data_IF_620435559203
#
_entry.id   IF_620435559203
#
_cell.length_a   1.000
_cell.length_b   1.000
_cell.length_c   1.000
_cell.angle_alpha   90.00
_cell.angle_beta   90.00
_cell.angle_gamma   90.00
#
_symmetry.space_group_name_H-M   'P 1'
#
loop_
_entity.id
_entity.type
_entity.pdbx_description
1 polymer ?
#
# COMPACT_ATOMS: atom_id res chain seq x y z
N UNK A 1 -8.51 -18.27 4.92
CA UNK A 1 -9.56 -17.65 4.25
C UNK A 1 -9.87 -16.40 5.65
N UNK A 2 -9.40 -15.20 5.53
CA UNK A 2 -10.13 -14.38 6.55
C UNK A 2 -11.31 -13.44 6.24
N UNK A 3 -12.38 -14.12 7.17
CA UNK A 3 -13.72 -13.91 6.51
C UNK A 3 -13.29 -11.79 6.61
N UNK A 4 -13.92 -10.88 6.02
CA UNK A 4 -14.18 -9.58 6.21
C UNK A 4 -14.88 -9.63 7.26
N UNK A 5 -14.98 -9.56 8.29
CA UNK A 5 -15.98 -9.16 9.08
C UNK A 5 -17.06 -8.17 8.85
N UNK A 6 -18.10 -8.90 8.15
CA UNK A 6 -19.65 -8.33 8.51
C UNK A 6 -19.90 -8.08 9.61
N UNK A 7 -20.16 -6.99 9.78
CA UNK A 7 -20.60 -6.39 10.87
C UNK A 7 -20.05 -5.12 12.48
N UNK A 8 -20.82 -4.21 12.24
CA UNK A 8 -20.75 -3.38 13.27
C UNK A 8 -18.90 -2.68 13.26
N UNK A 9 -18.93 -1.53 12.56
CA UNK A 9 -18.10 -0.90 12.78
C UNK A 9 -16.61 -1.31 12.35
N UNK A 10 -16.30 -1.83 11.32
CA UNK A 10 -15.04 -1.79 10.84
C UNK A 10 -14.93 -0.36 10.69
N UNK A 11 -13.43 -0.20 10.98
CA UNK A 11 -13.01 1.13 10.86
C UNK A 11 -13.11 1.16 9.21
N UNK A 12 -13.56 1.89 8.22
CA UNK A 12 -13.21 2.10 6.85
C UNK A 12 -11.43 2.34 6.16
N UNK A 13 -10.93 1.31 6.25
CA UNK A 13 -9.61 0.87 5.96
C UNK A 13 -8.73 2.42 5.00
N UNK A 14 -9.64 2.25 4.24
CA UNK A 14 -9.25 3.84 3.27
C UNK A 14 -9.33 4.79 4.14
N UNK A 15 -10.58 5.35 4.52
CA UNK A 15 -10.66 6.50 5.44
C UNK A 15 -9.46 6.62 6.57
N UNK A 16 -9.06 5.27 7.21
CA UNK A 16 -8.18 5.67 8.04
C UNK A 16 -6.41 5.57 7.29
N UNK A 17 -6.43 5.54 5.90
CA UNK A 17 -5.13 5.44 5.28
C UNK A 17 -5.15 6.82 5.36
N UNK A 18 -6.16 8.00 4.40
CA UNK A 18 -6.27 9.18 4.77
C UNK A 18 -5.75 9.74 5.86
N UNK A 19 -6.38 9.55 6.98
CA UNK A 19 -6.07 10.02 8.34
C UNK A 19 -4.55 9.88 8.79
N UNK A 20 -3.74 8.90 8.61
CA UNK A 20 -2.60 8.33 8.81
C UNK A 20 -1.43 9.37 8.15
N UNK A 21 -2.19 9.44 6.84
CA UNK A 21 -1.28 10.00 5.32
C UNK A 21 -1.20 11.48 6.02
N UNK A 22 -2.75 12.16 6.19
CA UNK A 22 -2.14 13.35 6.72
C UNK A 22 -1.43 13.68 8.07
N UNK A 23 -1.18 12.56 8.76
CA UNK A 23 -0.17 12.92 9.96
C UNK A 23 1.07 12.93 9.48
N UNK A 24 1.55 12.46 8.37
CA UNK A 24 2.91 12.51 7.27
C UNK A 24 2.97 13.85 6.73
N UNK A 25 4.29 14.57 6.83
CA UNK A 25 4.23 15.84 6.07
C UNK A 25 4.57 15.40 4.53
N UNK A 26 4.25 15.67 3.37
CA UNK A 26 4.54 15.79 1.87
C UNK A 26 3.90 13.94 1.86
N UNK A 27 2.95 13.63 2.55
CA UNK A 27 2.35 12.42 1.96
C UNK A 27 1.43 12.69 1.26
N UNK A 28 1.17 11.92 -0.22
CA UNK A 28 -0.23 12.03 -1.17
C UNK A 28 -0.67 10.68 -1.13
N UNK A 29 -1.91 10.45 -1.40
CA UNK A 29 -3.03 9.64 -1.01
C UNK A 29 -3.82 9.39 -2.70
N UNK A 30 -3.36 8.67 -3.44
CA UNK A 30 -4.42 8.31 -4.69
C UNK A 30 -5.66 7.20 -4.41
N UNK A 31 -6.35 7.55 -4.63
CA UNK A 31 -7.89 6.58 -4.80
C UNK A 31 -8.54 5.97 -5.99
N UNK A 32 -8.95 4.94 -6.21
CA UNK A 32 -9.81 4.66 -7.26
C UNK A 32 -10.65 3.75 -7.10
N UNK A 33 -12.23 3.62 -7.48
CA UNK A 33 -12.84 2.30 -7.05
C UNK A 33 -13.07 1.59 -8.90
N UNK A 34 -12.79 0.14 -8.35
CA UNK A 34 -12.29 -1.24 -9.22
C UNK A 34 -13.36 -1.96 -9.10
N UNK A 35 -14.13 -2.89 -10.13
CA UNK A 35 -15.24 -3.19 -10.51
C UNK A 35 -14.67 -4.80 -10.12
N UNK A 36 -13.72 -4.44 -8.78
CA UNK A 36 -13.37 -6.25 -8.67
C UNK A 36 -14.08 -6.52 -7.28
N UNK A 37 -13.95 -7.45 -6.70
CA UNK A 37 -14.53 -7.76 -5.34
C UNK A 37 -13.45 -7.57 -4.21
N UNK A 38 -13.44 -6.89 -2.88
CA UNK A 38 -12.25 -6.68 -2.23
C UNK A 38 -11.21 -7.84 -1.80
N UNK A 39 -12.20 -8.90 -1.76
CA UNK A 39 -10.99 -10.17 -1.51
C UNK A 39 -9.70 -10.35 -2.58
N UNK A 40 -10.00 -9.92 -3.95
CA UNK A 40 -10.13 -10.52 -4.92
C UNK A 40 -8.73 -9.33 -5.17
N UNK A 41 -8.95 -8.14 -4.90
CA UNK A 41 -8.19 -6.82 -4.83
C UNK A 41 -6.90 -6.76 -3.77
N UNK A 42 -7.64 -7.52 -3.01
CA UNK A 42 -6.47 -7.17 -1.54
C UNK A 42 -6.00 -8.63 -1.28
N UNK A 43 -5.82 -9.52 -2.09
CA UNK A 43 -5.15 -10.69 -2.27
C UNK A 43 -4.26 -10.49 -3.39
N UNK A 44 -4.37 -9.39 -4.50
CA UNK A 44 -3.42 -9.06 -5.36
C UNK A 44 -2.32 -8.08 -4.36
N UNK A 45 -3.11 -7.34 -3.88
CA UNK A 45 -2.07 -5.73 -3.06
C UNK A 45 -1.31 -6.23 -2.25
N UNK A 46 -1.60 -7.45 -1.64
CA UNK A 46 -1.59 -7.67 -0.17
C UNK A 46 0.18 -8.88 -0.45
N UNK A 47 -0.12 -9.25 -1.68
CA UNK A 47 1.31 -10.58 -2.36
C UNK A 47 2.25 -9.40 -2.87
N UNK A 48 2.88 -9.24 -1.41
CA UNK A 48 4.02 -8.38 -1.48
C UNK A 48 5.48 -9.19 -2.43
N UNK A 49 5.62 -10.26 -2.53
CA UNK A 49 7.05 -10.95 -3.11
C UNK A 49 6.06 -11.69 -4.36
N UNK A 50 5.02 -11.30 -4.78
CA UNK A 50 4.45 -11.74 -6.15
C UNK A 50 3.87 -10.34 -7.12
N UNK A 51 3.10 -9.57 -6.61
CA UNK A 51 2.08 -8.91 -7.14
C UNK A 51 2.57 -7.55 -7.06
N UNK A 52 3.24 -7.07 -5.97
CA UNK A 52 3.69 -5.53 -5.39
C UNK A 52 4.67 -4.92 -6.45
N UNK A 53 5.70 -5.88 -6.91
CA UNK A 53 6.52 -5.26 -7.93
C UNK A 53 6.29 -4.71 -9.02
N UNK A 54 5.14 -5.53 -9.07
CA UNK A 54 4.72 -5.33 -10.76
C UNK A 54 3.63 -4.33 -10.79
N UNK A 55 2.99 -4.39 -9.63
CA UNK A 55 2.20 -2.76 -9.52
C UNK A 55 3.07 -1.32 -9.63
N UNK A 56 3.63 -1.79 -8.32
CA UNK A 56 4.60 -0.60 -7.83
C UNK A 56 5.94 -0.42 -8.72
N UNK A 57 6.05 0.90 -9.86
CA UNK A 57 6.85 1.46 -10.32
C UNK A 57 8.45 1.32 -10.12
N UNK A 58 8.67 1.24 -8.48
CA UNK A 58 9.83 1.87 -8.10
C UNK A 58 10.41 0.69 -7.39
N UNK A 59 9.40 -0.27 -7.11
CA UNK A 59 9.60 -1.76 -6.56
C UNK A 59 10.47 -2.71 -7.48
N UNK A 60 11.78 -3.33 -8.00
CA UNK A 60 11.79 -4.12 -8.55
C UNK A 60 11.58 -5.62 -8.07
N UNK A 61 11.46 -6.05 -6.19
CA UNK A 61 11.41 -7.25 -5.59
C UNK A 61 11.33 -6.82 -4.72
N UNK A 62 10.41 -7.39 -3.90
CA UNK A 62 10.32 -7.66 -2.32
C UNK A 62 10.48 -8.74 -1.73
N UNK A 63 10.71 -9.37 -0.56
CA UNK A 63 11.55 -10.30 -0.27
C UNK A 63 10.79 -10.27 1.31
N UNK A 64 9.78 -11.17 1.58
CA UNK A 64 9.19 -11.13 3.25
C UNK A 64 10.43 -11.95 4.12
N UNK A 65 11.02 -11.44 5.06
CA UNK A 65 11.80 -11.50 6.34
C UNK A 65 11.12 -12.70 7.46
N UNK A 66 10.29 -12.02 7.87
CA UNK A 66 9.97 -11.95 8.98
C UNK A 66 8.25 -11.68 8.87
N UNK A 67 7.51 -12.39 9.66
CA UNK A 67 6.09 -12.18 10.29
C UNK A 67 5.70 -13.13 11.61
N UNK A 68 5.55 -11.60 12.39
CA UNK A 68 4.49 -12.13 13.67
C UNK A 68 3.31 -11.62 13.79
N UNK A 69 2.40 -12.38 13.15
CA UNK A 69 0.95 -11.81 13.48
C UNK A 69 0.47 -11.29 12.35
N UNK A 70 -0.14 -10.34 12.44
CA UNK A 70 0.13 -9.09 11.69
C UNK A 70 1.33 -7.89 11.33
N UNK A 71 2.42 -8.01 11.70
CA UNK A 71 3.51 -7.63 11.95
C UNK A 71 4.40 -8.24 10.45
N UNK A 72 4.89 -7.40 9.70
CA UNK A 72 5.71 -8.14 8.57
C UNK A 72 7.16 -7.09 8.54
N UNK A 73 8.28 -7.90 8.43
CA UNK A 73 9.63 -7.29 7.91
C UNK A 73 9.72 -7.81 6.41
N UNK A 74 10.23 -6.71 5.59
CA UNK A 74 10.83 -6.85 4.10
C UNK A 74 11.40 -6.44 3.93
N UNK A 75 12.64 -7.00 2.81
CA UNK A 75 13.43 -6.07 2.07
C UNK A 75 13.31 -5.84 0.55
N UNK A 76 13.35 -4.71 0.63
CA UNK A 76 12.48 -4.70 -1.02
C UNK A 76 13.87 -4.00 -2.23
N UNK A 77 14.37 -4.16 -3.00
CA UNK A 77 14.63 -4.01 -3.77
C UNK A 77 14.15 -2.64 -5.34
N UNK A 78 14.85 -1.73 -4.73
CA UNK A 78 14.10 -0.94 -6.19
C UNK A 78 15.17 -0.88 -7.48
N UNK A 79 14.27 -0.50 -8.47
CA UNK A 79 14.91 -1.15 -9.68
C UNK A 79 16.45 0.09 -10.07
N UNK A 80 16.88 0.42 -9.03
CA UNK A 80 17.97 1.57 -9.14
C UNK A 80 18.88 0.63 -7.90
N UNK A 81 18.85 -0.77 -7.41
CA UNK A 81 19.27 -1.63 -6.82
C UNK A 81 19.30 -1.40 -5.24
N UNK A 82 18.74 -0.18 -4.67
CA UNK A 82 18.51 0.52 -3.56
C UNK A 82 17.90 -0.45 -2.78
N UNK A 83 18.35 -0.69 -1.50
CA UNK A 83 17.94 -1.66 -0.43
C UNK A 83 17.03 -0.97 0.33
N UNK A 84 15.82 -1.13 1.10
CA UNK A 84 15.39 -1.37 1.81
C UNK A 84 14.76 -2.11 2.71
N UNK A 85 14.40 -2.13 4.29
CA UNK A 85 14.42 -2.67 5.12
C UNK A 85 12.89 -1.97 5.79
N UNK A 86 11.78 -2.68 4.88
CA UNK A 86 10.52 -2.13 5.86
C UNK A 86 9.93 -2.81 7.33
N UNK A 87 9.54 -2.04 7.42
CA UNK A 87 8.64 -3.02 8.90
C UNK A 87 7.27 -2.25 9.19
N UNK A 88 6.42 -3.01 9.64
CA UNK A 88 5.14 -2.54 9.82
C UNK A 88 3.95 -3.80 9.90
N UNK A 89 2.60 -3.16 9.32
CA UNK A 89 1.69 -3.75 9.76
C UNK A 89 0.55 -4.40 8.07
N UNK A 90 0.79 -5.86 7.98
CA UNK A 90 -0.06 -6.45 7.12
C UNK A 90 -1.55 -6.80 7.32
N UNK A 91 -2.33 -6.49 7.23
CA UNK A 91 -4.21 -7.46 7.23
C UNK A 91 -4.62 -7.00 6.56
N UNK A 92 -6.36 -8.04 6.50
CA UNK A 92 -7.14 -7.87 5.50
C UNK A 92 -7.24 -6.14 5.24
N UNK A 93 -7.28 -5.71 4.05
CA UNK A 93 -7.54 -4.41 3.56
C UNK A 93 -6.48 -3.34 3.81
N UNK A 94 -5.82 -3.74 4.82
CA UNK A 94 -4.35 -2.33 5.45
C UNK A 94 -3.30 -3.04 5.34
N UNK A 95 -2.26 -2.25 4.51
CA UNK A 95 -0.62 -2.36 4.88
C UNK A 95 -0.03 -1.00 5.17
N UNK A 96 0.70 -0.70 6.44
CA UNK A 96 1.89 -0.01 6.26
C UNK A 96 3.12 -0.15 6.45
N UNK A 97 4.05 -0.09 5.79
CA UNK A 97 4.87 -0.56 5.66
C UNK A 97 5.93 1.26 6.03
N UNK A 98 7.12 0.91 6.60
CA UNK A 98 7.68 2.04 6.66
C UNK A 98 9.50 1.85 6.55
N UNK A 99 10.64 2.28 6.53
CA UNK A 99 12.09 2.10 6.65
C UNK A 99 12.56 3.59 6.79
N UNK A 100 13.92 3.41 7.20
CA UNK A 100 14.08 4.93 7.26
C UNK A 100 13.81 5.99 6.13
N UNK A 101 13.89 5.56 5.07
CA UNK A 101 14.01 6.70 3.57
C UNK A 101 12.42 5.83 2.92
N UNK A 102 11.96 5.33 3.35
CA UNK A 102 10.47 4.86 2.74
C UNK A 102 9.43 5.05 3.22
N UNK A 103 8.15 5.04 2.60
CA UNK A 103 6.87 4.69 3.44
C UNK A 103 6.11 4.27 2.66
N UNK A 104 5.04 3.26 2.51
CA UNK A 104 4.51 2.71 2.06
C UNK A 104 3.06 2.03 2.55
N UNK A 105 1.88 2.92 2.39
CA UNK A 105 0.50 2.79 2.77
C UNK A 105 0.00 2.21 1.45
N UNK A 106 -1.32 0.88 1.92
CA UNK A 106 -1.87 0.87 0.86
C UNK A 106 -2.98 0.07 1.75
N UNK A 107 -4.99 0.37 1.07
CA UNK A 107 -5.58 0.04 1.54
C UNK A 107 -7.01 -0.38 0.65
N UNK A 108 -7.56 -1.02 1.45
CA UNK A 108 -9.04 -1.55 0.42
C UNK A 108 -10.11 -1.76 1.36
N UNK A 109 -10.89 -1.28 0.59
CA UNK A 109 -12.69 -1.22 1.69
C UNK A 109 -13.50 -1.74 0.19
N UNK A 110 -14.94 -2.72 0.58
CA UNK A 110 -15.55 -2.64 -0.18
C UNK A 110 -16.43 -1.19 -0.35
N UNK A 111 -16.63 -1.14 -1.70
CA UNK A 111 -17.86 0.15 -2.08
C UNK A 111 -19.29 -0.27 -2.16
N UNK A 112 -19.78 0.64 -1.20
CA UNK A 112 -21.74 0.31 -0.84
C UNK A 112 -22.21 0.04 -2.35
N UNK A 113 -21.51 0.63 -3.42
CA UNK A 113 -22.47 0.39 -4.67
C UNK A 113 -22.31 -0.92 -5.19
N UNK A 114 -20.81 -1.49 -5.14
CA UNK A 114 -20.13 -2.50 -5.56
C UNK A 114 -18.67 -2.30 -5.94
N UNK A 115 -18.11 -3.43 -6.02
CA UNK A 115 -16.74 -3.49 -6.14
C UNK A 115 -15.87 -2.95 -4.99
N UNK A 116 -14.60 -2.13 -5.32
CA UNK A 116 -13.63 -2.17 -4.35
C UNK A 116 -13.00 -0.45 -3.98
N UNK A 117 -13.00 0.37 -3.23
CA UNK A 117 -12.33 1.64 -2.90
C UNK A 117 -11.05 1.11 -2.64
N UNK A 118 -9.99 1.43 -3.51
CA UNK A 118 -8.64 1.21 -3.17
C UNK A 118 -7.84 2.90 -3.01
N UNK A 119 -6.77 2.68 -2.05
CA UNK A 119 -6.16 4.02 -1.42
C UNK A 119 -4.78 3.39 -1.66
N UNK A 120 -4.00 3.88 -2.22
CA UNK A 120 -2.21 4.01 -2.01
C UNK A 120 -1.73 5.34 -1.68
N UNK A 121 -0.30 5.37 -0.81
CA UNK A 121 0.30 6.04 -0.65
C UNK A 121 1.51 5.55 -0.59
N UNK A 122 2.65 6.70 -0.57
CA UNK A 122 3.64 6.48 -0.43
C UNK A 122 4.51 7.58 -0.77
N UNK A 123 6.08 8.01 -0.49
CA UNK A 123 7.00 9.04 -0.67
C UNK A 123 8.20 7.98 0.49
N UNK A 124 9.13 9.30 -0.12
CA UNK A 124 10.85 9.10 0.09
C UNK A 124 10.90 10.16 1.00
N UNK A 125 11.76 9.60 2.22
CA UNK A 125 11.90 10.32 3.35
C UNK A 125 13.53 11.10 3.56
N UNK A 126 13.39 12.19 3.50
CA UNK A 126 15.15 12.10 3.07
C UNK A 126 15.80 12.26 4.73
N UNK A 127 16.76 11.79 4.99
CA UNK A 127 17.68 12.07 6.40
C UNK A 127 17.73 13.74 6.78
N UNK A 128 17.14 13.77 8.14
CA UNK A 128 17.19 15.25 8.76
C UNK A 128 15.83 15.84 8.26
N UNK A 129 15.47 15.25 7.64
CA UNK A 129 13.71 16.35 7.28
C UNK A 129 12.70 15.55 8.17
N UNK A 130 11.94 16.67 8.56
CA UNK A 130 10.63 15.60 9.13
C UNK A 130 9.55 15.43 8.71
N UNK A 131 9.71 15.93 6.89
CA UNK A 131 8.72 15.35 5.76
C UNK A 131 9.48 14.80 4.95
N UNK A 132 7.88 14.07 4.60
CA UNK A 132 8.73 13.39 2.93
C UNK A 132 8.49 13.96 1.78
N UNK A 133 9.56 14.04 0.42
CA UNK A 133 9.74 14.58 -0.37
C UNK A 133 8.57 13.79 -1.09
N UNK A 134 7.84 14.48 -1.77
CA UNK A 134 7.05 14.21 -3.17
C UNK A 134 7.10 13.92 -3.87
N UNK A 135 8.54 13.87 -4.20
CA UNK A 135 9.26 13.45 -5.50
C UNK A 135 8.84 12.74 -6.49
N UNK A 136 8.09 13.09 -7.60
CA UNK A 136 7.19 12.22 -8.80
C UNK A 136 5.96 11.39 -7.93
N UNK A 137 5.76 11.44 -6.49
CA UNK A 137 4.86 10.68 -5.95
C UNK A 137 3.56 10.66 -6.32
N UNK A 138 3.06 11.64 -6.92
CA UNK A 138 1.72 11.77 -7.39
C UNK A 138 1.21 11.03 -8.94
N UNK A 139 2.62 10.92 -9.38
CA UNK A 139 2.32 10.23 -10.93
C UNK A 139 3.05 8.84 -10.33
N UNK A 140 3.83 8.65 -9.62
CA UNK A 140 4.14 7.47 -9.36
C UNK A 140 3.48 6.61 -8.39
N UNK A 141 2.46 7.11 -7.69
CA UNK A 141 1.17 6.42 -7.18
C UNK A 141 -0.32 6.35 -8.35
N UNK A 142 -0.29 7.29 -9.52
CA UNK A 142 -0.92 7.20 -10.38
C UNK A 142 -0.95 5.96 -11.62
N UNK A 143 0.58 5.95 -11.63
CA UNK A 143 0.87 4.55 -12.56
C UNK A 143 1.03 3.52 -11.67
N UNK A 144 1.12 3.42 -10.16
CA UNK A 144 1.01 2.01 -9.69
C UNK A 144 -0.77 1.85 -9.24
N UNK A 145 -1.56 2.74 -9.53
CA UNK A 145 -3.07 2.18 -9.60
C UNK A 145 -3.24 2.01 -11.49
N UNK A 146 -2.79 2.67 -12.36
CA UNK A 146 -3.19 2.20 -13.18
C UNK A 146 -2.71 0.99 -14.08
N UNK A 147 -1.76 0.50 -13.29
CA UNK A 147 -1.00 -1.29 -13.30
C UNK A 147 -1.88 -2.12 -12.33
N UNK A 148 -1.97 -1.56 -10.95
CA UNK A 148 -3.47 -1.99 -10.51
C UNK A 148 -4.72 -2.82 -10.81
N UNK A 149 -5.03 -1.73 -11.41
CA UNK A 149 -6.28 -2.05 -12.26
C UNK A 149 -6.17 -2.98 -13.25
N UNK A 150 -5.25 -2.20 -14.03
CA UNK A 150 -5.01 -3.72 -15.42
C UNK A 150 -4.16 -5.14 -15.34
N UNK A 151 -3.87 -5.26 -13.79
CA UNK A 151 -3.80 -6.47 -13.31
C UNK A 151 -4.74 -7.08 -13.04
N UNK A 152 -6.33 -6.20 -12.30
CA UNK A 152 -7.50 -7.09 -12.00
C UNK A 152 -8.49 -7.06 -13.44
N UNK A 153 -8.12 -6.56 -14.02
CA UNK A 153 -8.80 -6.57 -15.34
C UNK A 153 -8.91 -7.89 -16.21
#
# INVERSE_FOLDING_TARGET
MTAYASGAAAIDTVARLRVMAAGVCGARVVERVVPAPVERVWALMSDLEGEFGRFQPDMRRVRVVRVAGDRVEAVARSRWGLRARLRGVLRPGWCWLQSRFLIIGMAAAPEPGGGTRVALTGGVRVPGRAAVVPLGAAAELAEAMARLEARLG
#
